data_IF_391478109497
#
_entry.id   IF_391478109497
#
_cell.length_a   1.000
_cell.length_b   1.000
_cell.length_c   1.000
_cell.angle_alpha   90.00
_cell.angle_beta   90.00
_cell.angle_gamma   90.00
#
_symmetry.space_group_name_H-M   'P 1'
#
loop_
_entity.id
_entity.type
_entity.pdbx_description
1 polymer ?
#
# COMPACT_ATOMS: atom_id res chain seq x y z
N UNK A 1 -3.83 12.34 -0.34
CA UNK A 1 -3.82 11.85 0.48
C UNK A 1 -5.23 10.23 0.56
N UNK A 2 -4.66 8.98 0.44
CA UNK A 2 -5.38 7.84 0.88
C UNK A 2 -5.30 7.30 2.26
N UNK A 3 -6.43 7.14 2.69
CA UNK A 3 -6.93 6.20 3.93
C UNK A 3 -6.98 5.27 3.56
N UNK A 4 -6.62 4.36 4.78
CA UNK A 4 -7.16 2.67 4.92
C UNK A 4 -7.92 2.49 6.39
N UNK A 5 -8.83 1.87 6.42
CA UNK A 5 -9.61 1.68 7.89
C UNK A 5 -9.32 0.58 8.19
N UNK A 6 -9.13 -0.80 7.26
CA UNK A 6 -8.98 -2.01 7.08
C UNK A 6 -7.50 -2.44 6.52
N UNK A 7 -6.98 -3.23 7.01
CA UNK A 7 -5.99 -4.19 6.35
C UNK A 7 -5.75 -4.64 5.21
N UNK A 8 -7.20 -5.53 4.92
CA UNK A 8 -7.93 -6.00 3.92
C UNK A 8 -7.79 -4.88 2.65
N UNK A 9 -8.10 -3.56 2.61
CA UNK A 9 -8.51 -3.09 1.85
C UNK A 9 -6.99 -2.64 1.74
N UNK A 10 -5.96 -1.91 2.53
CA UNK A 10 -4.67 -1.80 2.17
C UNK A 10 -4.07 -3.17 1.32
N UNK A 11 -3.93 -4.57 1.25
CA UNK A 11 -3.87 -5.53 0.69
C UNK A 11 -4.07 -5.81 -0.71
N UNK A 12 -5.60 -5.68 -0.70
CA UNK A 12 -6.64 -5.54 -1.92
C UNK A 12 -5.66 -4.13 -2.72
N UNK A 13 -5.65 -2.92 -2.50
CA UNK A 13 -4.94 -2.07 -3.01
C UNK A 13 -3.44 -2.39 -3.22
N UNK A 14 -2.66 -2.94 -3.11
CA UNK A 14 -1.69 -3.34 -3.00
C UNK A 14 -1.49 -4.74 -4.44
N UNK A 15 -2.20 -5.25 -4.31
CA UNK A 15 -2.53 -6.33 -5.19
C UNK A 15 -3.02 -5.70 -6.69
N UNK A 16 -3.82 -4.78 -6.61
CA UNK A 16 -4.35 -3.82 -7.51
C UNK A 16 -3.48 -2.94 -8.29
N UNK A 17 -2.52 -2.62 -7.73
CA UNK A 17 -1.69 -1.62 -7.64
C UNK A 17 -0.16 -1.98 -7.33
N UNK A 18 -0.08 -3.44 -7.84
CA UNK A 18 1.72 -4.27 -7.99
C UNK A 18 3.04 -2.84 -8.26
N UNK A 19 2.60 -1.92 -8.89
CA UNK A 19 4.17 -1.91 -9.39
C UNK A 19 4.43 -0.97 -8.08
N UNK A 20 3.65 -0.34 -6.72
CA UNK A 20 4.02 0.17 -5.72
C UNK A 20 5.10 -0.54 -4.73
N UNK A 21 4.73 -1.60 -4.67
CA UNK A 21 5.89 -2.76 -4.56
C UNK A 21 6.05 -4.06 -5.34
N UNK A 22 7.09 -4.34 -5.85
CA UNK A 22 6.86 -5.11 -7.06
C UNK A 22 6.84 -6.32 -6.68
N UNK A 23 7.52 -6.65 -5.37
CA UNK A 23 7.62 -8.38 -4.90
C UNK A 23 6.30 -8.90 -3.74
N UNK A 24 5.34 -7.90 -3.83
CA UNK A 24 4.12 -7.93 -2.55
C UNK A 24 3.93 -8.95 -2.22
N UNK A 25 3.65 -9.99 -1.74
CA UNK A 25 2.36 -10.79 -1.25
C UNK A 25 2.16 -10.93 0.09
N UNK A 26 1.15 -11.34 0.46
CA UNK A 26 0.71 -10.96 2.05
C UNK A 26 1.19 -11.77 2.94
N UNK A 27 2.00 -13.27 2.23
CA UNK A 27 2.32 -14.39 3.10
C UNK A 27 4.27 -13.56 3.35
N UNK A 28 4.44 -12.72 2.34
CA UNK A 28 6.12 -12.70 2.29
C UNK A 28 6.00 -11.28 3.41
N UNK A 29 4.99 -10.79 3.87
CA UNK A 29 4.95 -9.59 4.34
C UNK A 29 4.23 -9.80 5.52
N UNK A 30 3.60 -11.02 5.96
CA UNK A 30 2.61 -11.26 6.91
C UNK A 30 3.24 -10.90 8.10
N UNK A 31 4.42 -10.72 8.48
CA UNK A 31 4.87 -10.15 10.31
C UNK A 31 4.28 -8.13 10.02
N UNK A 32 4.53 -7.95 8.93
CA UNK A 32 4.79 -6.27 9.09
C UNK A 32 2.96 -5.68 8.61
N UNK A 33 1.93 -6.67 7.79
CA UNK A 33 0.94 -6.50 7.76
C UNK A 33 0.33 -6.44 8.72
N UNK A 34 0.70 -7.72 10.00
CA UNK A 34 0.38 -7.56 11.39
C UNK A 34 0.24 -6.50 12.48
N UNK A 35 1.59 -6.20 12.28
CA UNK A 35 1.73 -5.07 12.54
C UNK A 35 1.12 -3.43 12.60
N UNK A 36 0.91 -3.40 10.90
CA UNK A 36 -0.19 -2.34 10.56
C UNK A 36 -1.39 -2.79 11.13
N UNK A 37 -2.16 -3.67 11.12
CA UNK A 37 -3.63 -4.45 11.37
C UNK A 37 -3.66 -3.75 13.02
N UNK A 38 -2.43 -4.55 13.75
CA UNK A 38 -2.77 -3.76 15.09
C UNK A 38 -2.71 -2.09 15.12
N UNK A 39 -1.89 -1.53 14.53
CA UNK A 39 -1.94 0.18 14.31
C UNK A 39 -3.19 0.29 14.21
N UNK A 40 -3.79 0.06 13.12
CA UNK A 40 -5.04 0.52 12.20
C UNK A 40 -6.64 0.33 13.77
N UNK A 41 -6.13 -1.12 14.56
CA UNK A 41 -7.09 -1.39 15.26
C UNK A 41 -7.20 -0.42 16.53
N UNK A 42 -5.74 0.26 16.55
CA UNK A 42 -5.81 1.20 18.07
C UNK A 42 -5.86 2.73 17.29
N UNK A 43 -5.45 3.25 16.07
CA UNK A 43 -5.66 4.17 15.46
C UNK A 43 -6.85 4.83 15.01
N UNK A 44 -7.28 3.66 14.53
CA UNK A 44 -9.00 3.41 13.71
C UNK A 44 -8.50 3.79 12.15
N UNK A 45 -7.37 4.07 11.80
CA UNK A 45 -6.65 4.13 10.33
C UNK A 45 -5.10 4.31 10.04
N UNK A 46 -4.97 3.94 8.73
CA UNK A 46 -3.79 4.43 8.11
C UNK A 46 -3.92 5.12 7.01
N UNK A 47 -3.37 6.64 6.86
CA UNK A 47 -2.94 7.79 6.15
C UNK A 47 -1.83 7.88 5.11
N UNK A 48 -1.66 6.85 4.44
CA UNK A 48 -0.50 7.50 2.98
C UNK A 48 -0.46 8.87 2.19
N UNK A 49 0.57 9.07 2.09
CA UNK A 49 1.01 10.07 1.07
C UNK A 49 1.53 9.46 -0.03
N UNK A 50 0.59 9.30 -1.16
CA UNK A 50 1.21 9.25 -2.48
C UNK A 50 1.08 10.17 -3.85
N UNK A 51 2.38 10.39 -4.13
CA UNK A 51 3.10 11.29 -5.27
C UNK A 51 3.31 10.71 -6.63
N UNK A 52 2.80 10.09 -7.57
CA UNK A 52 2.88 9.57 -8.56
C UNK A 52 3.05 10.34 -9.87
N UNK A 53 3.86 10.33 -10.86
CA UNK A 53 4.30 11.04 -12.04
C UNK A 53 4.71 9.89 -12.83
N UNK A 54 3.84 10.16 -14.47
CA UNK A 54 4.81 9.18 -15.68
C UNK A 54 5.82 9.78 -16.10
N UNK A 55 6.87 9.75 -16.54
CA UNK A 55 7.91 10.75 -16.81
C UNK A 55 7.85 9.23 -18.54
N UNK A 56 8.06 9.91 -19.73
CA UNK A 56 7.92 9.65 -21.24
C UNK A 56 8.52 10.16 -21.73
N UNK A 57 9.79 10.21 -22.05
CA UNK A 57 10.81 11.09 -22.95
C UNK A 57 11.32 10.21 -24.41
N UNK A 58 10.87 11.14 -25.56
CA UNK A 58 10.98 10.77 -26.51
C UNK A 58 12.10 11.09 -27.20
N UNK A 59 12.85 10.85 -28.66
CA UNK A 59 13.76 11.47 -29.16
C UNK A 59 13.06 12.76 -29.84
N UNK A 60 13.96 14.11 -29.73
CA UNK A 60 13.48 15.20 -30.49
C UNK A 60 13.18 14.91 -32.24
#
# INVERSE_FOLDING_TARGET
MLTFHDIGALVHHLRMVSWQIPDFGPERYDAALRRLHRRMRAEGRLDVRAHRFLIIAERP
#
